data_IF_640448396291
#
_entry.id   IF_640448396291
#
_cell.length_a   1.000
_cell.length_b   1.000
_cell.length_c   1.000
_cell.angle_alpha   90.00
_cell.angle_beta   90.00
_cell.angle_gamma   90.00
#
_symmetry.space_group_name_H-M   'P 1'
#
loop_
_entity.id
_entity.type
_entity.pdbx_description
1 polymer ?
#
# COMPACT_ATOMS: atom_id res chain seq x y z
N UNK A 1 0.80 -7.90 15.81
CA UNK A 1 1.39 -7.46 14.96
C UNK A 1 1.77 -8.20 14.00
N UNK A 2 2.26 -9.38 14.03
CA UNK A 2 2.62 -10.26 12.97
C UNK A 2 1.72 -10.36 11.70
N UNK A 3 0.40 -10.78 12.07
CA UNK A 3 -0.87 -11.07 11.72
C UNK A 3 -1.19 -9.77 10.55
N UNK A 4 -1.05 -8.47 11.38
CA UNK A 4 -1.50 -7.20 10.46
C UNK A 4 -0.06 -6.83 9.59
N UNK A 5 1.31 -7.52 9.62
CA UNK A 5 1.71 -7.20 8.74
C UNK A 5 2.18 -8.18 7.53
N UNK A 6 1.56 -9.54 7.75
CA UNK A 6 0.98 -10.52 7.47
C UNK A 6 -0.19 -10.26 6.18
N UNK A 7 -1.12 -9.91 6.84
CA UNK A 7 -2.30 -9.01 6.19
C UNK A 7 -2.26 -7.94 5.02
N UNK A 8 -1.06 -7.03 5.44
CA UNK A 8 -0.39 -5.97 3.99
C UNK A 8 0.13 -6.72 2.87
N UNK A 9 1.17 -8.05 3.54
CA UNK A 9 1.85 -8.55 2.49
C UNK A 9 0.77 -9.40 1.57
N UNK A 10 -0.11 -10.18 2.27
CA UNK A 10 -0.49 -11.32 1.47
C UNK A 10 -2.03 -11.09 1.24
N UNK A 11 -2.54 -9.69 1.34
CA UNK A 11 -3.94 -9.05 0.94
C UNK A 11 -5.09 -9.74 2.00
N UNK A 12 -4.66 -11.16 3.11
CA UNK A 12 -5.32 -11.53 3.35
C UNK A 12 -4.69 -11.93 5.19
N UNK A 13 -5.33 -11.78 6.37
CA UNK A 13 -4.64 -12.29 7.54
C UNK A 13 -4.76 -13.84 7.35
N UNK A 14 -3.71 -14.20 8.79
CA UNK A 14 -3.62 -15.63 8.69
C UNK A 14 -5.09 -15.97 9.74
N UNK A 15 -5.40 -14.48 10.59
CA UNK A 15 -7.02 -14.81 11.34
C UNK A 15 -7.77 -13.39 10.45
N UNK A 16 -8.49 -13.53 9.85
CA UNK A 16 -9.19 -12.47 9.33
C UNK A 16 -9.88 -11.42 9.98
N UNK A 17 -10.10 -11.58 11.13
CA UNK A 17 -9.98 -10.30 12.17
C UNK A 17 -8.66 -9.81 12.95
N UNK A 18 -8.02 -9.09 12.25
CA UNK A 18 -6.45 -8.66 12.48
C UNK A 18 -6.67 -7.52 13.94
N UNK A 19 -7.69 -7.36 14.32
CA UNK A 19 -8.36 -6.47 15.87
C UNK A 19 -8.91 -7.24 16.87
N UNK A 20 -9.19 -8.49 16.38
CA UNK A 20 -9.61 -9.90 17.50
C UNK A 20 -9.54 -11.16 17.06
N UNK A 21 -8.54 -11.25 18.57
CA UNK A 21 -8.06 -12.74 18.76
C UNK A 21 -8.40 -13.73 19.72
N UNK A 22 -9.77 -12.95 20.05
CA UNK A 22 -10.43 -13.12 21.34
C UNK A 22 -11.60 -14.37 20.68
N UNK A 23 -12.19 -15.21 21.94
CA UNK A 23 -13.32 -16.09 21.40
C UNK A 23 -14.20 -15.92 20.17
N UNK A 24 -14.22 -14.24 20.19
CA UNK A 24 -15.33 -14.02 19.28
C UNK A 24 -14.75 -13.47 17.84
N UNK A 25 -13.35 -13.86 17.49
CA UNK A 25 -12.74 -13.43 16.65
C UNK A 25 -12.71 -14.91 15.79
N UNK A 26 -11.98 -14.77 14.65
CA UNK A 26 -11.90 -15.44 13.23
C UNK A 26 -10.87 -16.53 14.05
N UNK A 27 -10.75 -18.02 13.90
CA UNK A 27 -10.40 -18.85 13.92
C UNK A 27 -8.44 -18.70 13.08
N UNK A 28 -7.34 -18.83 13.32
CA UNK A 28 -6.36 -19.04 12.86
C UNK A 28 -6.03 -19.87 11.42
N UNK A 29 -6.04 -19.67 9.92
CA UNK A 29 -5.97 -20.56 9.09
C UNK A 29 -4.78 -21.53 9.30
N UNK A 30 -3.72 -20.78 9.77
CA UNK A 30 -2.68 -22.11 10.37
C UNK A 30 -2.11 -21.35 11.69
N UNK A 31 -2.31 -21.87 12.68
CA UNK A 31 -1.64 -21.86 13.82
C UNK A 31 -0.40 -21.76 13.85
N UNK A 32 -0.16 -22.63 13.89
CA UNK A 32 1.26 -23.31 14.11
C UNK A 32 2.37 -21.77 13.22
N UNK A 33 1.92 -21.48 11.88
CA UNK A 33 2.56 -20.25 11.33
C UNK A 33 2.49 -18.89 11.80
N UNK A 34 1.07 -18.86 13.13
CA UNK A 34 1.01 -18.01 13.69
C UNK A 34 1.67 -17.20 14.55
N UNK A 35 1.72 -18.39 15.05
CA UNK A 35 2.71 -18.80 16.63
C UNK A 35 4.21 -18.66 16.15
N UNK A 36 4.45 -19.22 15.01
CA UNK A 36 6.10 -18.94 14.73
C UNK A 36 6.86 -17.43 14.13
N UNK A 37 5.37 -17.01 13.36
CA UNK A 37 5.42 -15.61 13.36
C UNK A 37 5.95 -14.42 14.29
N UNK A 38 5.14 -14.73 15.64
CA UNK A 38 5.10 -14.10 16.65
C UNK A 38 6.31 -14.56 17.24
N UNK A 39 6.97 -15.52 17.18
CA UNK A 39 8.63 -15.92 17.96
C UNK A 39 9.63 -15.31 17.49
N UNK A 40 9.19 -15.22 15.76
CA UNK A 40 10.13 -14.36 14.97
C UNK A 40 10.36 -12.99 15.16
N UNK A 41 8.97 -12.39 15.21
CA UNK A 41 8.94 -11.35 15.88
C UNK A 41 9.75 -10.58 17.06
N UNK A 42 9.74 -11.40 18.15
CA UNK A 42 9.97 -11.03 19.26
C UNK A 42 11.80 -11.36 18.89
N UNK A 43 12.02 -12.41 18.44
CA UNK A 43 13.46 -12.97 18.23
C UNK A 43 14.58 -11.78 17.67
N UNK A 44 13.64 -11.13 16.54
CA UNK A 44 14.21 -10.03 15.94
C UNK A 44 14.08 -8.41 16.59
N UNK A 45 13.89 -8.48 17.83
CA UNK A 45 13.93 -7.04 18.23
C UNK A 45 12.31 -6.45 17.78
N UNK A 46 11.62 -7.01 17.77
CA UNK A 46 10.07 -6.56 17.09
C UNK A 46 10.61 -5.75 15.89
N UNK A 47 11.34 -5.60 15.03
CA UNK A 47 11.47 -5.18 13.97
C UNK A 47 10.62 -5.36 12.70
N UNK A 48 9.66 -4.59 12.29
CA UNK A 48 8.62 -4.81 11.42
C UNK A 48 9.43 -4.98 9.81
N UNK A 49 10.74 -4.36 9.89
CA UNK A 49 11.55 -4.40 8.51
C UNK A 49 11.92 -6.12 8.46
N UNK A 50 12.23 -6.50 9.30
CA UNK A 50 13.02 -7.77 9.00
C UNK A 50 12.10 -8.75 9.13
N UNK A 51 10.37 -9.24 9.40
CA UNK A 51 9.83 -9.39 9.46
C UNK A 51 8.97 -9.26 7.57
N UNK A 52 9.14 -8.25 6.90
CA UNK A 52 9.13 -7.96 5.66
C UNK A 52 9.54 -8.50 4.85
N UNK A 53 10.73 -8.81 5.32
CA UNK A 53 12.25 -8.89 4.36
C UNK A 53 11.73 -10.73 4.35
N UNK A 54 11.68 -11.18 5.48
CA UNK A 54 11.49 -12.69 5.99
C UNK A 54 10.06 -12.99 4.68
N UNK A 55 9.13 -12.30 5.24
CA UNK A 55 7.95 -12.67 4.55
C UNK A 55 7.60 -12.89 3.18
N UNK A 56 8.17 -11.48 2.54
CA UNK A 56 8.55 -11.82 0.90
C UNK A 56 9.68 -12.63 0.10
N UNK A 57 10.71 -12.93 1.59
CA UNK A 57 11.23 -13.95 0.86
C UNK A 57 11.06 -15.52 1.07
N UNK A 58 9.61 -15.87 1.99
CA UNK A 58 9.36 -16.90 1.54
C UNK A 58 8.90 -17.48 0.68
N UNK A 59 8.85 -18.79 0.30
CA UNK A 59 8.14 -19.22 -0.80
C UNK A 59 6.77 -19.36 -0.96
N UNK A 60 6.06 -19.10 0.03
CA UNK A 60 4.50 -18.80 -0.44
C UNK A 60 4.32 -17.30 -0.89
N UNK A 61 5.12 -16.48 -0.76
CA UNK A 61 5.52 -14.57 -1.38
C UNK A 61 5.64 -15.29 -2.60
N UNK A 62 6.58 -16.11 -3.01
CA UNK A 62 7.45 -16.26 -4.69
C UNK A 62 6.19 -17.53 -5.29
N UNK A 63 5.31 -17.73 -4.64
CA UNK A 63 4.75 -18.55 -5.67
C UNK A 63 4.04 -17.79 -6.96
N UNK A 64 3.87 -18.30 -8.00
CA UNK A 64 2.94 -18.09 -9.33
C UNK A 64 1.53 -17.69 -8.50
N UNK A 65 0.70 -17.06 -9.61
CA UNK A 65 -0.94 -16.23 -9.38
C UNK A 65 -1.76 -16.87 -10.23
N UNK A 66 -0.85 -18.32 -10.99
CA UNK A 66 -2.08 -18.76 -11.81
C UNK A 66 -2.83 -19.63 -11.12
N UNK A 67 -3.86 -19.77 -12.59
CA UNK A 67 -5.34 -20.43 -10.99
C UNK A 67 -4.87 -22.05 -11.92
N UNK A 68 -4.81 -22.99 -10.92
CA UNK A 68 -5.15 -24.24 -11.19
C UNK A 68 -6.32 -24.97 -10.91
N UNK A 69 -7.10 -25.64 -11.68
CA UNK A 69 -8.41 -26.58 -11.64
C UNK A 69 -9.02 -27.32 -10.20
N UNK A 70 -7.09 -27.84 -9.79
CA UNK A 70 -7.49 -28.42 -8.36
C UNK A 70 -7.36 -27.48 -7.18
N UNK A 71 -6.93 -26.58 -7.18
CA UNK A 71 -6.60 -25.77 -6.15
C UNK A 71 -7.83 -25.26 -5.78
N UNK A 72 -8.61 -24.63 -6.94
CA UNK A 72 -9.77 -23.62 -7.15
C UNK A 72 -10.90 -24.11 -6.56
N UNK A 73 -11.16 -25.36 -6.59
CA UNK A 73 -11.81 -26.99 -6.58
C UNK A 73 -12.11 -26.84 -4.74
N UNK A 74 -10.50 -26.84 -4.11
CA UNK A 74 -10.71 -27.03 -2.67
C UNK A 74 -10.60 -25.36 -2.19
N UNK A 75 -9.69 -24.28 -2.76
CA UNK A 75 -9.71 -22.93 -1.66
C UNK A 75 -9.41 -22.12 -3.08
N UNK A 76 -10.72 -21.65 -3.51
CA UNK A 76 -10.95 -21.05 -4.64
C UNK A 76 -10.47 -19.05 -3.98
N UNK A 77 -9.77 -18.97 -2.78
CA UNK A 77 -9.45 -17.77 -1.73
C UNK A 77 -7.98 -17.51 -2.01
N UNK A 78 -7.30 -19.50 -2.20
CA UNK A 78 -6.12 -19.13 -1.59
C UNK A 78 -5.54 -18.89 -0.41
N UNK A 79 -6.26 -18.94 0.69
CA UNK A 79 -5.87 -19.24 2.22
C UNK A 79 -5.00 -20.30 2.45
N UNK A 80 -5.20 -21.30 1.60
CA UNK A 80 -3.61 -22.44 1.93
C UNK A 80 -2.74 -21.70 1.37
N UNK A 81 -1.91 -21.10 0.71
CA UNK A 81 -0.94 -20.12 0.10
C UNK A 81 -0.39 -21.35 -1.10
N UNK A 82 -1.59 -21.56 -2.41
CA UNK A 82 -1.59 -22.88 -3.22
C UNK A 82 -0.80 -22.04 -4.10
N UNK A 83 -1.80 -20.77 -4.30
CA UNK A 83 -0.79 -19.53 -5.42
C UNK A 83 -1.28 -18.43 -4.11
N UNK A 84 -0.11 -17.54 -5.15
CA UNK A 84 -0.25 -15.70 -4.68
C UNK A 84 -1.66 -15.29 -5.34
N UNK A 85 -2.25 -14.69 -3.93
CA UNK A 85 -3.79 -14.64 -3.91
C UNK A 85 -3.82 -13.33 -4.70
N UNK A 86 -4.51 -12.98 -5.64
CA UNK A 86 -4.62 -11.44 -6.71
C UNK A 86 -5.33 -10.75 -5.67
N UNK A 87 -4.44 -9.77 -5.61
CA UNK A 87 -4.65 -8.35 -4.89
C UNK A 87 -5.30 -7.23 -5.91
N UNK A 88 -6.02 -6.32 -5.70
CA UNK A 88 -6.49 -4.78 -6.16
C UNK A 88 -5.21 -4.15 -6.11
N UNK A 89 -4.26 -3.68 -6.92
CA UNK A 89 -3.58 -2.38 -6.86
C UNK A 89 -4.56 -0.98 -6.60
N UNK A 90 -3.16 -0.26 -5.98
CA UNK A 90 -3.65 0.89 -5.83
C UNK A 90 -3.71 1.84 -7.28
N UNK A 91 -4.68 3.28 -6.93
CA UNK A 91 -4.54 3.72 -7.95
C UNK A 91 -3.09 3.76 -9.01
N UNK A 92 -2.25 4.89 -7.91
CA UNK A 92 -0.82 4.90 -7.56
C UNK A 92 0.01 3.84 -8.21
N UNK A 93 -0.11 2.93 -8.23
CA UNK A 93 0.69 1.66 -8.78
C UNK A 93 0.32 1.64 -10.24
N UNK A 94 -0.96 1.76 -10.49
CA UNK A 94 -1.59 1.78 -11.54
C UNK A 94 -0.53 2.64 -12.95
N UNK A 95 -0.79 4.29 -12.55
CA UNK A 95 -0.39 4.78 -12.30
C UNK A 95 1.46 5.24 -12.57
N UNK A 96 1.63 4.50 -11.73
CA UNK A 96 3.13 4.93 -12.21
C UNK A 96 4.26 3.46 -13.14
N UNK A 97 3.53 2.60 -12.67
CA UNK A 97 3.23 1.75 -14.27
C UNK A 97 2.79 1.96 -15.72
N UNK A 98 1.68 2.74 -15.46
CA UNK A 98 1.95 2.81 -17.34
C UNK A 98 3.14 3.95 -17.82
N UNK A 99 3.67 4.99 -16.45
CA UNK A 99 4.59 5.89 -17.09
C UNK A 99 6.32 4.58 -17.27
N UNK A 100 5.99 4.23 -16.46
CA UNK A 100 7.18 3.25 -16.60
C UNK A 100 7.42 2.41 -17.55
N UNK A 101 6.28 1.47 -18.04
CA UNK A 101 6.02 0.83 -19.65
C UNK A 101 6.34 2.14 -20.61
N UNK A 102 5.88 3.47 -20.48
CA UNK A 102 6.09 4.42 -21.66
C UNK A 102 7.59 4.94 -21.35
N UNK A 103 8.01 4.66 -20.43
CA UNK A 103 9.64 5.26 -20.42
C UNK A 103 9.87 6.63 -19.44
N UNK A 104 8.80 6.95 -19.10
CA UNK A 104 8.99 8.16 -18.85
C UNK A 104 8.66 8.59 -17.15
N UNK A 105 8.73 7.37 -16.66
CA UNK A 105 8.78 7.79 -14.97
C UNK A 105 10.27 8.21 -14.30
N UNK A 106 9.86 8.94 -13.64
CA UNK A 106 11.40 9.43 -13.03
C UNK A 106 11.61 9.04 -11.57
N UNK A 107 12.79 7.83 -11.56
CA UNK A 107 12.75 7.16 -10.62
C UNK A 107 14.26 7.44 -9.45
N UNK A 108 14.14 8.99 -9.58
CA UNK A 108 14.87 9.98 -8.65
C UNK A 108 13.91 9.57 -7.10
N UNK A 109 15.16 9.47 -6.40
CA UNK A 109 14.24 9.44 -4.72
C UNK A 109 14.85 10.36 -4.02
N UNK A 110 13.82 11.17 -3.31
CA UNK A 110 14.04 12.35 -2.84
C UNK A 110 13.17 13.66 -3.49
N UNK A 111 13.74 14.99 -2.86
CA UNK A 111 13.27 15.84 -3.93
C UNK A 111 11.78 16.38 -2.98
N UNK A 112 11.46 17.93 -4.41
CA UNK A 112 10.41 18.34 -4.08
C UNK A 112 8.99 17.61 -4.32
N UNK A 113 7.82 17.83 -3.79
CA UNK A 113 7.21 17.25 -3.82
C UNK A 113 6.32 17.89 -5.34
N UNK A 114 5.41 17.88 -6.39
CA UNK A 114 4.82 17.88 -7.15
C UNK A 114 3.41 18.45 -6.75
N UNK A 115 2.64 19.02 -7.42
CA UNK A 115 1.12 19.53 -6.90
C UNK A 115 0.38 19.62 -8.22
N UNK A 116 -0.61 18.76 -8.48
CA UNK A 116 -1.44 19.05 -9.98
C UNK A 116 -2.84 19.74 -9.87
N UNK A 117 -3.10 20.60 -8.73
CA UNK A 117 -4.43 20.98 -8.43
C UNK A 117 -3.77 22.68 -8.21
N UNK A 118 -4.71 23.51 -8.54
CA UNK A 118 -4.74 24.77 -7.89
C UNK A 118 -5.54 25.59 -7.11
N UNK A 119 -5.42 26.42 -6.32
CA UNK A 119 -5.82 27.54 -5.40
C UNK A 119 -7.56 27.30 -5.80
N UNK A 120 -8.04 26.96 -4.69
CA UNK A 120 -9.65 26.77 -4.53
C UNK A 120 -10.45 28.51 -4.87
N UNK A 121 -11.08 28.47 -6.36
CA UNK A 121 -11.91 29.55 -6.20
C UNK A 121 -13.06 29.52 -5.67
N UNK A 122 -13.65 28.96 -5.27
CA UNK A 122 -15.32 28.20 -5.10
C UNK A 122 -15.27 27.39 -4.33
N UNK A 123 -16.10 26.88 -3.63
CA UNK A 123 -17.19 25.79 -3.48
C UNK A 123 -16.66 24.41 -3.42
N UNK A 124 -15.28 23.67 -3.02
CA UNK A 124 -14.55 22.35 -2.82
C UNK A 124 -14.32 22.01 -4.64
N UNK A 125 -14.22 22.78 -5.24
CA UNK A 125 -14.11 22.18 -6.91
C UNK A 125 -12.33 22.35 -6.93
N UNK A 126 -11.69 20.98 -7.06
CA UNK A 126 -10.01 21.71 -7.50
C UNK A 126 -10.45 21.30 -8.86
N UNK A 127 -9.46 22.29 -9.56
CA UNK A 127 -9.15 22.31 -10.77
C UNK A 127 -7.77 21.65 -11.13
N UNK A 128 -7.98 20.35 -11.73
CA UNK A 128 -6.75 19.98 -12.41
C UNK A 128 -5.58 21.07 -12.95
N UNK A 129 -4.46 21.76 -13.15
CA UNK A 129 -4.16 22.57 -13.90
C UNK A 129 -3.14 21.69 -15.09
N UNK A 130 -2.39 20.68 -14.30
CA UNK A 130 -1.01 19.85 -14.96
C UNK A 130 -1.14 18.78 -14.57
N UNK A 131 -1.26 17.45 -15.13
CA UNK A 131 -1.15 16.04 -15.05
C UNK A 131 -0.28 15.38 -16.45
N UNK A 132 0.06 15.99 -17.14
CA UNK A 132 0.94 15.45 -18.47
C UNK A 132 2.53 16.21 -18.81
N UNK A 133 2.44 17.03 -17.79
CA UNK A 133 3.89 17.43 -17.83
C UNK A 133 5.21 16.68 -17.27
N UNK A 134 6.84 16.85 -17.78
CA UNK A 134 7.53 16.31 -17.30
C UNK A 134 7.57 16.58 -15.70
N UNK A 135 7.77 17.45 -14.88
CA UNK A 135 7.27 17.48 -13.34
C UNK A 135 6.42 16.85 -12.69
N UNK A 136 5.29 16.05 -13.60
CA UNK A 136 4.63 15.36 -13.11
C UNK A 136 5.14 13.71 -13.13
N UNK A 137 5.70 13.28 -14.02
CA UNK A 137 6.21 12.13 -14.25
C UNK A 137 6.99 11.24 -13.40
N UNK A 138 6.98 11.73 -12.12
CA UNK A 138 7.67 11.36 -10.73
C UNK A 138 6.57 10.25 -9.69
N UNK A 139 7.13 9.53 -9.49
CA UNK A 139 6.21 8.69 -8.55
C UNK A 139 5.13 8.79 -7.89
N UNK A 140 4.11 8.68 -8.45
CA UNK A 140 2.77 9.54 -7.00
C UNK A 140 2.87 9.58 -6.09
N UNK A 141 3.47 8.43 -5.30
CA UNK A 141 4.13 8.93 -4.02
C UNK A 141 4.82 10.53 -3.21
N UNK A 142 4.93 11.16 -4.64
CA UNK A 142 5.71 12.52 -4.38
C UNK A 142 4.57 13.41 -4.81
N UNK A 143 3.23 13.14 -4.95
CA UNK A 143 2.11 13.87 -5.51
C UNK A 143 1.33 14.02 -4.50
N UNK A 144 1.23 16.07 -4.10
CA UNK A 144 0.52 16.10 -3.19
C UNK A 144 -0.80 15.61 -3.29
N UNK A 145 -1.49 15.15 -1.61
CA UNK A 145 -2.62 14.61 -1.77
C UNK A 145 -3.07 15.81 -0.89
N UNK A 146 -4.40 16.55 -1.36
CA UNK A 146 -5.10 17.62 -0.70
C UNK A 146 -6.14 16.94 0.32
N UNK A 147 -5.86 16.97 1.64
CA UNK A 147 -6.91 16.59 2.73
C UNK A 147 -7.68 17.98 3.63
N UNK A 148 -6.98 19.10 3.57
CA UNK A 148 -7.70 20.10 3.78
C UNK A 148 -7.31 20.76 3.07
N UNK A 149 -7.81 22.62 3.43
CA UNK A 149 -8.10 23.52 2.80
C UNK A 149 -7.13 24.63 3.98
N UNK A 150 -6.15 24.95 3.57
CA UNK A 150 -6.14 25.96 4.71
C UNK A 150 -6.87 27.58 4.45
N UNK A 151 -7.53 27.85 5.32
CA UNK A 151 -8.52 28.77 5.37
C UNK A 151 -7.25 29.71 5.95
N UNK A 152 -6.21 30.83 5.22
CA UNK A 152 -5.53 31.55 6.15
C UNK A 152 -5.30 32.64 4.40
N UNK A 153 -6.45 34.02 4.23
CA UNK A 153 -6.07 34.76 3.88
C UNK A 153 -5.37 35.97 4.87
N UNK A 154 -4.22 35.20 4.67
CA UNK A 154 -3.02 35.79 5.31
C UNK A 154 -1.80 36.11 4.65
N UNK A 155 -1.94 37.00 3.33
CA UNK A 155 -0.78 37.44 2.66
C UNK A 155 -1.75 38.80 1.95
N UNK A 156 -2.07 39.87 2.67
CA UNK A 156 -2.24 41.27 2.22
C UNK A 156 -2.28 42.50 3.21
N UNK A 157 -1.14 42.32 4.28
CA UNK A 157 -1.08 43.66 5.27
C UNK A 157 0.38 43.47 5.19
N UNK A 158 1.36 43.34 3.82
CA UNK A 158 2.41 43.64 3.98
C UNK A 158 2.84 44.94 2.85
N UNK A 159 2.37 45.80 2.83
CA UNK A 159 2.75 47.15 1.37
C UNK A 159 2.43 47.88 1.91
N UNK A 160 2.77 48.62 3.17
CA UNK A 160 2.34 50.29 2.73
C UNK A 160 3.15 50.54 4.37
N UNK A 161 4.95 51.03 4.00
CA UNK A 161 5.52 51.98 4.62
C UNK A 161 6.22 52.28 3.77
#
# INVERSE_FOLDING_TARGET
MANRTWHHIFGSGIVATPSDFGLAGASPTHPELLDWLADQFIASDYSVKDMIRMMVMSRGFRQSAAPNEVGLAKDSSAQLLWRFPPRRVEAEVIRDNVLLASGHLDTSIGGSSYRIHDVKQRYAQWEVVDNFSKPTWRRMLYQERMRRVSTSNANDFVSTL
#
